data_IF_349577152840
#
_entry.id   IF_349577152840
#
_cell.length_a   1.000
_cell.length_b   1.000
_cell.length_c   1.000
_cell.angle_alpha   90.00
_cell.angle_beta   90.00
_cell.angle_gamma   90.00
#
_symmetry.space_group_name_H-M   'P 1'
#
loop_
_entity.id
_entity.type
_entity.pdbx_description
1 polymer ?
#
# COMPACT_ATOMS: atom_id res chain seq x y z
N UNK A 1 28.10 -0.96 18.19
CA UNK A 1 27.17 -1.02 17.96
C UNK A 1 26.95 -1.61 17.76
N UNK A 2 27.19 -1.72 17.64
CA UNK A 2 26.37 -1.18 17.25
C UNK A 2 25.79 -1.37 16.95
N UNK A 3 25.76 -1.24 17.11
CA UNK A 3 24.66 -1.23 16.55
C UNK A 3 23.96 -1.22 16.58
N UNK A 4 24.10 -1.15 16.31
CA UNK A 4 23.20 -0.81 15.97
C UNK A 4 22.95 -0.99 14.99
N UNK A 5 22.90 -1.81 14.81
CA UNK A 5 22.80 -1.66 13.50
C UNK A 5 21.80 -1.34 13.20
N UNK A 6 21.76 -0.57 12.51
CA UNK A 6 20.08 0.04 12.15
C UNK A 6 19.39 -1.17 11.58
N UNK A 7 18.56 -1.54 12.43
CA UNK A 7 17.36 -2.32 12.46
C UNK A 7 17.76 -1.31 10.69
N UNK A 8 16.70 -2.87 9.83
CA UNK A 8 16.15 -2.13 8.90
C UNK A 8 14.90 -1.39 8.83
N UNK A 9 14.57 -0.78 7.66
CA UNK A 9 12.65 -0.49 8.12
C UNK A 9 12.00 -1.35 8.22
N UNK A 10 11.08 -1.60 8.78
CA UNK A 10 10.02 -2.52 8.90
C UNK A 10 9.02 -2.04 8.77
N UNK A 11 8.50 -2.92 7.41
CA UNK A 11 7.10 -2.37 6.59
C UNK A 11 5.83 -3.30 7.14
N UNK A 12 4.83 -2.26 6.70
CA UNK A 12 3.46 -2.88 6.64
C UNK A 12 2.81 -2.95 5.52
N UNK A 13 2.12 -4.13 4.88
CA UNK A 13 1.57 -4.01 3.91
C UNK A 13 -0.17 -4.12 3.87
N UNK A 14 -0.51 -3.57 3.24
CA UNK A 14 -2.02 -3.30 2.41
C UNK A 14 -2.53 -3.63 1.17
N UNK A 15 -3.57 -4.87 1.24
CA UNK A 15 -4.30 -4.86 -0.12
C UNK A 15 -5.68 -4.21 -0.17
N UNK A 16 -5.85 -3.74 -0.95
CA UNK A 16 -7.63 -2.84 -1.41
C UNK A 16 -8.16 -3.21 -2.29
N UNK A 17 -9.26 -3.42 -2.94
CA UNK A 17 -9.69 -3.37 -3.87
C UNK A 17 -10.06 -2.10 -4.03
N UNK A 18 -10.23 -1.96 -5.52
CA UNK A 18 -9.91 -0.84 -5.53
C UNK A 18 -11.17 -0.48 -7.11
N UNK A 19 -11.63 0.20 -7.28
CA UNK A 19 -13.27 0.60 -8.31
C UNK A 19 -12.50 1.03 -9.54
N UNK A 20 -12.76 0.65 -10.69
CA UNK A 20 -11.87 1.73 -12.10
C UNK A 20 -12.61 2.60 -12.28
N UNK A 21 -14.03 3.36 -11.44
CA UNK A 21 -14.72 4.59 -11.49
C UNK A 21 -14.08 5.33 -11.14
N UNK A 22 -13.57 4.81 -10.02
CA UNK A 22 -13.04 5.83 -8.99
C UNK A 22 -11.71 5.94 -8.24
N UNK A 23 -10.60 5.52 -9.15
CA UNK A 23 -9.24 5.02 -8.49
C UNK A 23 -8.50 5.63 -8.02
N UNK A 24 -8.22 7.34 -8.15
CA UNK A 24 -7.78 8.53 -8.18
C UNK A 24 -8.15 8.57 -6.03
N UNK A 25 -9.87 8.70 -6.60
CA UNK A 25 -10.15 9.25 -4.99
C UNK A 25 -9.87 8.04 -4.02
N UNK A 26 -10.11 6.78 -3.93
CA UNK A 26 -9.81 5.68 -3.49
C UNK A 26 -8.22 5.40 -3.25
N UNK A 27 -7.05 5.58 -3.88
CA UNK A 27 -5.42 5.79 -4.09
C UNK A 27 -5.41 7.16 -2.81
N UNK A 28 -6.25 8.04 -3.42
CA UNK A 28 -5.96 9.16 -2.09
C UNK A 28 -6.17 9.16 -0.89
N UNK A 29 -7.13 8.41 -0.75
CA UNK A 29 -7.33 8.31 0.89
C UNK A 29 -6.56 7.44 1.75
N UNK A 30 -5.84 6.48 0.64
CA UNK A 30 -5.05 5.71 1.50
C UNK A 30 -3.42 6.52 1.65
N UNK A 31 -3.39 7.13 0.70
CA UNK A 31 -2.07 8.28 0.65
C UNK A 31 -2.14 8.92 1.51
N UNK A 32 -3.37 9.63 2.09
CA UNK A 32 -3.48 10.25 3.20
C UNK A 32 -3.44 9.76 4.46
N UNK A 33 -3.34 8.12 4.69
CA UNK A 33 -3.13 7.65 5.98
C UNK A 33 -1.76 7.07 5.93
N UNK A 34 -0.63 7.89 4.80
CA UNK A 34 0.87 7.28 4.74
C UNK A 34 0.59 6.20 3.66
N UNK A 35 0.18 5.66 3.28
CA UNK A 35 -0.19 4.71 2.69
C UNK A 35 1.09 4.75 0.91
N UNK A 36 2.04 4.26 0.59
CA UNK A 36 2.55 4.51 -0.25
C UNK A 36 2.49 3.05 -1.57
N UNK A 37 1.77 3.67 -2.65
CA UNK A 37 1.48 2.71 -3.38
C UNK A 37 2.35 1.93 -4.39
N UNK A 38 2.54 0.36 -4.05
CA UNK A 38 3.84 -0.27 -4.61
C UNK A 38 3.46 -0.88 -5.75
N UNK A 39 2.05 -1.14 -6.18
CA UNK A 39 1.24 -1.90 -7.25
C UNK A 39 0.12 -2.12 -7.31
N UNK A 40 -0.86 -2.08 -8.80
CA UNK A 40 -2.14 -2.44 -8.79
C UNK A 40 -1.94 -3.68 -9.90
N UNK A 41 -3.18 -4.74 -9.81
CA UNK A 41 -3.05 -5.68 -10.69
C UNK A 41 -4.37 -5.69 -10.87
N UNK A 42 -5.14 -6.70 -11.53
CA UNK A 42 -6.25 -6.75 -12.05
C UNK A 42 -6.47 -8.19 -11.02
N UNK A 43 -7.96 -8.06 -10.49
CA UNK A 43 -8.43 -8.43 -9.83
C UNK A 43 -9.60 -9.83 -10.49
N UNK A 44 -10.01 -10.61 -9.81
CA UNK A 44 -10.08 -11.86 -10.07
C UNK A 44 -11.67 -11.72 -11.61
N UNK A 45 -12.29 -10.98 -11.27
CA UNK A 45 -13.55 -10.48 -12.04
C UNK A 45 -13.56 -9.68 -13.20
N UNK A 46 -11.92 -8.79 -13.69
CA UNK A 46 -11.78 -8.12 -14.46
C UNK A 46 -12.59 -6.88 -14.05
N UNK A 47 -12.94 -6.22 -13.49
CA UNK A 47 -14.37 -4.98 -13.04
C UNK A 47 -13.32 -4.42 -12.15
N UNK A 48 -12.17 -5.17 -11.35
CA UNK A 48 -11.78 -4.34 -10.16
C UNK A 48 -10.46 -4.53 -9.74
N UNK A 49 -9.73 -3.51 -9.19
CA UNK A 49 -8.58 -3.61 -9.43
C UNK A 49 -7.98 -3.96 -8.14
N UNK A 50 -6.21 -5.05 -7.99
CA UNK A 50 -6.07 -4.74 -6.22
C UNK A 50 -4.95 -4.02 -6.29
N UNK A 51 -5.00 -3.09 -5.55
CA UNK A 51 -4.06 -2.50 -5.31
C UNK A 51 -2.90 -2.57 -3.92
N UNK A 52 -1.88 -2.60 -4.48
CA UNK A 52 -0.80 -2.65 -3.09
C UNK A 52 -0.25 -1.89 -2.64
N UNK A 53 -0.06 -1.78 -0.86
CA UNK A 53 -0.07 -0.59 -0.62
C UNK A 53 1.22 -1.13 0.62
N UNK A 54 2.19 0.12 0.73
CA UNK A 54 3.34 -0.37 1.89
C UNK A 54 3.51 0.73 2.45
N UNK A 55 4.03 1.21 4.07
CA UNK A 55 4.54 2.12 4.79
C UNK A 55 4.96 1.87 5.72
N UNK A 56 5.73 2.23 6.51
CA UNK A 56 6.93 2.03 7.32
C UNK A 56 5.86 1.51 8.87
N UNK A 57 6.21 0.39 9.37
CA UNK A 57 5.26 -0.40 10.29
C UNK A 57 5.83 0.86 11.61
N UNK A 58 4.64 1.52 12.34
CA UNK A 58 5.03 1.79 13.71
C UNK A 58 5.31 1.09 15.03
N UNK A 59 6.21 1.33 15.45
CA UNK A 59 6.83 0.11 16.70
C UNK A 59 6.42 0.82 17.76
#
# INVERSE_FOLDING_TARGET
MSMSSPAHTRWEYLTAPVLIHNTQAILNNFGRDGWELVTVTSGANGEQLVAWFKRPAQS
#
